data_IF_851503381926
#
_entry.id   IF_851503381926
#
_cell.length_a   1.000
_cell.length_b   1.000
_cell.length_c   1.000
_cell.angle_alpha   90.00
_cell.angle_beta   90.00
_cell.angle_gamma   90.00
#
_symmetry.space_group_name_H-M   'P 1'
#
loop_
_entity.id
_entity.type
_entity.pdbx_description
1 polymer ?
#
# COMPACT_ATOMS: atom_id res chain seq x y z
N UNK A 1 -6.18 10.10 -17.18
CA UNK A 1 -7.81 9.97 -17.09
C UNK A 1 -8.61 8.63 -16.45
N UNK A 2 -8.01 7.96 -17.36
CA UNK A 2 -8.93 6.45 -16.57
C UNK A 2 -8.24 6.00 -15.35
N UNK A 3 -6.86 6.03 -15.06
CA UNK A 3 -6.38 5.50 -13.83
C UNK A 3 -7.30 5.97 -12.82
N UNK A 4 -7.45 7.65 -12.99
CA UNK A 4 -8.09 8.35 -11.87
C UNK A 4 -9.54 7.92 -11.66
N UNK A 5 -10.31 7.71 -12.62
CA UNK A 5 -11.59 7.34 -12.46
C UNK A 5 -11.94 6.34 -12.00
N UNK A 6 -10.84 4.64 -12.99
CA UNK A 6 -10.39 3.53 -11.78
C UNK A 6 -10.50 3.99 -10.81
N UNK A 7 -9.82 4.44 -9.80
CA UNK A 7 -8.89 4.50 -8.63
C UNK A 7 -10.37 5.49 -7.79
N UNK A 8 -11.01 6.26 -8.75
CA UNK A 8 -12.14 6.46 -7.46
C UNK A 8 -13.31 5.88 -7.64
N UNK A 9 -13.34 4.96 -8.70
CA UNK A 9 -14.92 3.72 -8.61
C UNK A 9 -14.36 2.94 -7.67
N UNK A 10 -13.37 2.05 -7.26
CA UNK A 10 -12.61 1.12 -6.51
C UNK A 10 -12.57 1.50 -5.30
N UNK A 11 -12.42 2.79 -5.00
CA UNK A 11 -12.39 3.59 -3.92
C UNK A 11 -14.18 3.89 -2.83
N UNK A 12 -14.87 3.85 -3.85
CA UNK A 12 -16.58 3.46 -3.91
C UNK A 12 -17.00 2.19 -3.52
N UNK A 13 -16.23 1.41 -4.28
CA UNK A 13 -16.66 -0.06 -3.75
C UNK A 13 -16.00 -0.41 -2.67
N UNK A 14 -15.17 0.13 -2.33
CA UNK A 14 -13.86 -0.24 -1.28
C UNK A 14 -14.68 -0.08 -0.08
N UNK A 15 -15.23 1.46 0.07
CA UNK A 15 -15.85 1.72 1.28
C UNK A 15 -17.84 1.27 1.43
N UNK A 16 -17.98 0.61 0.21
CA UNK A 16 -19.27 0.05 0.31
C UNK A 16 -19.43 -1.61 0.63
N UNK A 17 -17.81 -2.05 0.80
CA UNK A 17 -17.70 -3.50 1.16
C UNK A 17 -17.10 -3.66 2.56
N UNK A 18 -16.39 -2.03 2.82
CA UNK A 18 -16.27 -1.99 4.21
C UNK A 18 -17.13 -1.78 5.33
N UNK A 19 -18.11 -0.95 4.91
CA UNK A 19 -19.45 -0.98 5.49
C UNK A 19 -20.05 -2.51 5.44
N UNK A 20 -20.05 -3.64 4.57
CA UNK A 20 -20.66 -4.65 4.30
C UNK A 20 -20.32 -5.67 5.59
N UNK A 21 -19.00 -5.28 5.47
CA UNK A 21 -17.93 -6.26 6.44
C UNK A 21 -17.97 -5.46 7.89
N UNK A 22 -19.05 -4.54 7.96
CA UNK A 22 -18.73 -3.65 9.55
C UNK A 22 -18.68 -5.09 10.57
N UNK A 23 -18.87 -5.91 10.36
CA UNK A 23 -19.19 -7.02 11.90
C UNK A 23 -17.63 -7.90 11.70
N UNK A 24 -16.80 -7.59 10.91
CA UNK A 24 -15.46 -8.17 10.77
C UNK A 24 -14.43 -7.32 11.72
N UNK A 25 -13.25 -7.76 12.11
CA UNK A 25 -12.36 -7.04 13.23
C UNK A 25 -11.78 -5.95 12.85
N UNK A 26 -11.48 -5.02 13.48
CA UNK A 26 -10.71 -4.15 13.34
C UNK A 26 -10.01 -3.77 14.10
N UNK A 27 -8.78 -2.83 14.38
CA UNK A 27 -8.06 -2.58 15.44
C UNK A 27 -7.15 -1.35 15.09
N UNK A 28 -7.37 -0.14 16.14
CA UNK A 28 -6.72 1.24 15.63
C UNK A 28 -5.31 0.59 15.44
N UNK A 29 -4.62 1.63 14.15
CA UNK A 29 -2.96 1.74 14.01
C UNK A 29 -2.41 2.53 15.62
N UNK A 30 -1.65 1.79 15.92
CA UNK A 30 -0.94 2.35 17.40
C UNK A 30 0.43 3.22 16.95
N UNK A 31 0.74 4.00 18.19
CA UNK A 31 1.67 5.16 17.22
C UNK A 31 3.08 4.46 16.94
N UNK A 32 4.25 4.71 16.11
CA UNK A 32 5.19 4.52 15.61
C UNK A 32 6.19 5.25 16.21
N UNK A 33 7.54 4.92 16.60
CA UNK A 33 8.13 6.07 17.13
C UNK A 33 9.65 6.83 15.42
N UNK A 34 9.15 5.70 14.10
CA UNK A 34 10.13 6.10 12.95
C UNK A 34 9.47 5.22 11.93
N UNK A 35 9.86 5.84 10.62
CA UNK A 35 9.52 5.01 9.68
C UNK A 35 9.96 3.60 9.83
N UNK A 36 10.78 3.15 10.20
CA UNK A 36 11.80 1.78 9.64
C UNK A 36 11.31 1.39 11.16
N UNK A 37 10.43 1.58 12.13
CA UNK A 37 9.82 1.20 12.99
C UNK A 37 8.22 0.38 12.43
N UNK A 38 7.64 1.31 11.51
CA UNK A 38 6.88 0.67 10.42
C UNK A 38 7.04 -0.35 9.83
N UNK A 39 7.82 -0.27 8.98
CA UNK A 39 8.71 -0.90 8.23
C UNK A 39 8.46 -1.99 8.42
N UNK A 40 9.39 -2.50 9.87
CA UNK A 40 9.71 -3.78 10.37
C UNK A 40 8.91 -4.50 11.07
N UNK A 41 7.47 -3.59 11.45
CA UNK A 41 6.22 -3.69 11.81
C UNK A 41 5.15 -4.68 10.75
N UNK A 42 5.18 -3.96 9.68
CA UNK A 42 4.79 -4.43 8.27
C UNK A 42 5.48 -6.08 8.07
N UNK A 43 6.98 -5.82 8.10
CA UNK A 43 7.61 -6.97 7.09
C UNK A 43 7.79 -8.53 8.35
N UNK A 44 7.32 -7.92 9.35
CA UNK A 44 7.44 -8.96 10.59
C UNK A 44 5.60 -9.57 10.39
N UNK A 45 4.68 -9.08 10.30
CA UNK A 45 3.12 -9.30 10.70
C UNK A 45 2.14 -9.36 8.88
N UNK A 46 2.60 -8.56 8.35
CA UNK A 46 1.78 -8.63 7.22
C UNK A 46 1.96 -9.87 6.51
N UNK A 47 0.99 -10.55 5.91
CA UNK A 47 0.50 -11.87 5.20
C UNK A 47 0.24 -11.18 3.69
N UNK A 48 1.04 -11.55 2.57
CA UNK A 48 0.11 -11.53 1.49
C UNK A 48 -0.99 -12.16 0.85
N UNK A 49 -1.69 -11.80 0.22
CA UNK A 49 -3.12 -12.78 -0.03
C UNK A 49 -3.86 -11.63 -0.97
N UNK A 50 -3.16 -12.58 -2.15
CA UNK A 50 -3.93 -12.04 -3.74
C UNK A 50 -5.65 -11.77 -3.62
N UNK A 51 -5.88 -10.75 -4.31
CA UNK A 51 -7.36 -10.93 -4.51
C UNK A 51 -7.94 -11.68 -4.61
N UNK A 52 -9.41 -11.62 -4.96
CA UNK A 52 -10.07 -12.95 -5.44
C UNK A 52 -10.02 -13.10 -7.11
N UNK A 53 -9.38 -13.43 -7.63
CA UNK A 53 -9.63 -13.82 -9.08
C UNK A 53 -8.60 -12.90 -9.92
N UNK A 54 -7.61 -12.74 -9.32
CA UNK A 54 -5.93 -12.72 -10.11
C UNK A 54 -6.21 -11.25 -9.99
N UNK A 55 -6.85 -10.62 -9.25
CA UNK A 55 -7.40 -8.48 -9.61
C UNK A 55 -8.13 -8.10 -10.46
N UNK A 56 -8.93 -9.32 -10.61
CA UNK A 56 -10.56 -8.79 -11.32
C UNK A 56 -11.25 -8.55 -10.38
N UNK A 57 -11.40 -7.95 -9.18
CA UNK A 57 -12.23 -7.79 -8.14
C UNK A 57 -11.05 -7.00 -7.32
N UNK A 58 -10.85 -6.60 -7.65
CA UNK A 58 -9.43 -5.38 -6.86
C UNK A 58 -9.72 -4.27 -6.18
N UNK A 59 -9.92 -4.65 -4.70
CA UNK A 59 -10.54 -3.50 -3.81
C UNK A 59 -9.76 -3.35 -2.71
N UNK A 60 -9.63 -2.03 -1.91
CA UNK A 60 -9.29 -1.70 -0.94
C UNK A 60 -9.88 -2.36 0.08
N UNK A 61 -8.74 -2.63 1.34
CA UNK A 61 -9.22 -3.06 2.61
C UNK A 61 -9.38 -1.91 3.40
N UNK A 62 -9.50 -1.77 4.48
CA UNK A 62 -9.55 -0.83 5.20
C UNK A 62 -8.24 -0.77 6.60
N UNK A 63 -7.24 -0.26 6.75
CA UNK A 63 -6.18 0.09 7.23
C UNK A 63 -6.21 -1.03 8.59
N UNK A 64 -7.57 -0.35 9.26
CA UNK A 64 -7.74 -1.08 10.99
C UNK A 64 -7.58 -2.79 10.58
N UNK A 65 -8.41 -3.14 9.31
CA UNK A 65 -8.61 -4.88 9.38
C UNK A 65 -7.49 -5.14 9.33
N UNK A 66 -6.45 -4.31 7.77
CA UNK A 66 -5.02 -4.73 7.76
C UNK A 66 -4.34 -5.09 9.72
N UNK A 67 -4.24 -3.74 10.29
CA UNK A 67 -4.48 -4.25 11.67
C UNK A 67 -4.62 -5.13 12.43
N UNK A 68 -5.83 -5.38 12.48
CA UNK A 68 -6.51 -6.10 12.87
C UNK A 68 -5.57 -8.42 12.99
N UNK A 69 -5.72 -8.47 11.41
CA UNK A 69 -4.69 -9.19 10.85
C UNK A 69 -3.66 -9.46 11.48
N UNK A 70 -2.93 -8.15 11.48
CA UNK A 70 -0.93 -8.53 11.82
C UNK A 70 -1.09 -8.82 13.12
N UNK A 71 -2.40 -8.13 13.67
CA UNK A 71 -2.33 -8.10 15.60
C UNK A 71 -2.89 -9.63 16.21
N UNK A 72 -3.23 -10.12 15.10
CA UNK A 72 -4.07 -11.58 15.78
C UNK A 72 -4.01 -12.86 15.06
N UNK A 73 -3.19 -12.30 13.53
CA UNK A 73 -3.16 -13.70 12.61
C UNK A 73 -4.35 -14.10 11.79
N UNK A 74 -5.49 -13.42 12.65
CA UNK A 74 -6.47 -13.93 11.83
C UNK A 74 -6.83 -12.65 10.70
N UNK A 75 -6.97 -13.44 9.40
CA UNK A 75 -6.94 -12.60 8.40
C UNK A 75 -8.34 -13.05 7.52
N UNK A 76 -9.32 -14.01 8.25
CA UNK A 76 -10.65 -14.17 7.84
C UNK A 76 -10.09 -14.71 6.21
N UNK A 77 -11.41 -14.20 5.59
CA UNK A 77 -10.92 -14.28 3.59
C UNK A 77 -10.86 -12.59 3.58
N UNK A 78 -10.46 -12.23 4.27
CA UNK A 78 -9.80 -10.51 3.55
C UNK A 78 -8.84 -10.33 2.75
N UNK A 79 -9.02 -9.89 1.34
CA UNK A 79 -7.92 -9.31 0.63
C UNK A 79 -6.91 -9.22 1.47
N UNK A 80 -5.65 -8.86 1.40
CA UNK A 80 -4.14 -8.16 1.56
C UNK A 80 -2.85 -8.36 0.77
N UNK A 81 -3.32 -7.78 -0.04
CA UNK A 81 -2.34 -7.30 -1.01
C UNK A 81 -1.47 -6.17 -1.41
N UNK A 82 -0.59 -5.59 -2.46
CA UNK A 82 0.30 -4.62 -2.58
C UNK A 82 -0.82 -3.40 -1.76
N UNK A 83 -1.83 -3.11 -2.56
CA UNK A 83 -2.38 -1.85 -1.58
C UNK A 83 -2.88 -1.72 -0.31
N UNK A 84 -3.19 -2.53 -0.10
CA UNK A 84 -3.71 -2.85 1.53
C UNK A 84 -2.89 -2.57 1.91
N UNK A 85 -1.58 -3.43 2.12
CA UNK A 85 -0.38 -2.99 2.77
C UNK A 85 0.08 -1.27 2.18
N UNK A 86 -0.03 -1.04 1.46
CA UNK A 86 0.19 0.43 1.11
C UNK A 86 -0.54 1.75 2.09
N UNK A 87 -1.67 1.23 2.06
CA UNK A 87 -2.69 1.97 2.36
C UNK A 87 -2.55 1.88 4.04
N UNK A 88 -2.82 0.80 4.61
CA UNK A 88 -1.96 0.55 6.42
C UNK A 88 -0.47 1.35 6.57
N UNK A 89 0.07 1.32 5.25
CA UNK A 89 1.60 1.95 5.61
C UNK A 89 1.39 3.74 5.69
N UNK A 90 0.31 3.76 4.91
CA UNK A 90 -0.01 5.32 4.51
C UNK A 90 -0.54 6.04 6.45
N UNK A 91 -1.21 5.40 6.58
CA UNK A 91 -2.07 5.38 8.17
C UNK A 91 -1.22 5.02 9.51
N UNK A 92 -0.21 4.23 9.34
CA UNK A 92 1.02 3.80 10.47
C UNK A 92 2.10 5.11 10.58
N UNK A 93 2.46 5.56 8.98
CA UNK A 93 3.38 6.66 8.82
C UNK A 93 2.56 7.92 9.27
N UNK A 94 1.19 8.15 8.98
CA UNK A 94 1.08 9.36 9.56
C UNK A 94 1.17 9.47 11.43
N UNK A 95 1.14 8.58 12.11
CA UNK A 95 1.35 8.39 13.38
C UNK A 95 2.76 8.86 13.81
N UNK A 96 4.03 8.97 13.13
CA UNK A 96 4.78 9.15 12.73
C UNK A 96 5.55 10.72 13.16
N UNK A 97 5.91 11.55 13.88
CA UNK A 97 6.05 12.85 14.08
C UNK A 97 6.86 13.22 12.68
N UNK A 98 6.47 14.43 12.14
CA UNK A 98 7.10 15.07 10.73
C UNK A 98 7.14 14.45 9.62
N UNK A 99 6.51 13.14 9.45
CA UNK A 99 6.31 12.28 8.36
C UNK A 99 5.16 12.32 7.18
N UNK A 100 5.31 12.42 6.32
CA UNK A 100 5.00 12.89 4.78
C UNK A 100 4.69 11.77 4.00
N UNK A 101 3.77 10.81 4.43
CA UNK A 101 3.37 9.77 3.70
C UNK A 101 2.69 9.81 2.41
N UNK A 102 2.93 9.30 1.03
CA UNK A 102 1.88 9.24 0.01
C UNK A 102 1.91 7.38 -0.39
N UNK A 103 0.66 7.39 -0.99
CA UNK A 103 0.11 6.20 -1.91
C UNK A 103 0.55 6.69 -3.16
N UNK A 104 1.44 6.00 -3.59
CA UNK A 104 1.88 5.60 -4.72
C UNK A 104 1.99 4.46 -6.06
N UNK A 105 0.83 4.75 -7.08
CA UNK A 105 0.46 4.09 -7.91
C UNK A 105 1.38 3.76 -9.42
N UNK A 106 2.27 2.68 -8.83
CA UNK A 106 3.52 2.49 -9.90
C UNK A 106 2.70 1.79 -11.30
N UNK A 107 2.69 2.41 -12.46
CA UNK A 107 2.05 1.68 -13.86
C UNK A 107 3.27 1.14 -14.73
N UNK A 108 2.82 -0.18 -15.20
CA UNK A 108 3.61 -0.75 -15.94
C UNK A 108 3.49 -0.37 -17.63
N UNK A 109 4.21 -0.62 -18.30
CA UNK A 109 4.00 -0.64 -19.97
C UNK A 109 3.42 -1.71 -20.63
N UNK A 110 3.20 -3.18 -20.21
CA UNK A 110 3.41 -4.08 -20.81
C UNK A 110 2.71 -5.33 -20.13
N UNK A 111 2.45 -4.99 -19.13
CA UNK A 111 1.38 -6.06 -17.78
C UNK A 111 0.41 -5.39 -17.64
N UNK A 112 -0.74 -5.58 -18.01
CA UNK A 112 -2.17 -5.15 -17.42
C UNK A 112 -1.95 -5.41 -15.36
N UNK A 113 -1.46 -4.70 -14.75
CA UNK A 113 -1.05 -4.84 -13.39
C UNK A 113 -0.48 -3.73 -12.81
N UNK A 114 -1.33 -2.87 -11.92
CA UNK A 114 -0.40 -1.76 -11.34
C UNK A 114 0.01 -2.18 -9.81
N UNK A 115 1.39 -1.72 -9.55
CA UNK A 115 1.91 -1.94 -8.31
C UNK A 115 1.43 -0.66 -7.14
N UNK A 116 1.02 -0.88 -6.23
CA UNK A 116 1.00 0.03 -5.08
C UNK A 116 1.71 0.16 -4.01
N UNK A 117 2.61 1.11 -3.59
CA UNK A 117 3.64 1.44 -2.58
C UNK A 117 3.39 2.53 -1.99
N UNK A 118 3.75 2.76 -0.34
CA UNK A 118 4.05 3.58 0.38
C UNK A 118 4.85 4.85 0.36
N UNK A 119 4.78 5.93 -0.55
CA UNK A 119 6.38 6.65 0.09
C UNK A 119 6.17 7.18 1.05
N UNK A 120 6.86 7.97 1.89
CA UNK A 120 7.28 9.30 2.60
C UNK A 120 8.56 9.57 2.54
N UNK A 121 8.49 11.27 2.91
CA UNK A 121 8.96 12.25 3.22
C UNK A 121 9.34 12.27 5.18
N UNK A 122 10.56 12.48 5.86
CA UNK A 122 10.65 13.16 6.93
C UNK A 122 12.30 13.44 7.24
N UNK A 123 11.75 15.43 6.86
CA UNK A 123 12.86 16.51 6.50
C UNK A 123 13.21 16.03 5.08
N UNK A 124 14.85 15.69 5.24
CA UNK A 124 15.99 15.12 3.79
C UNK A 124 15.54 13.77 3.50
N UNK A 125 14.99 12.99 4.62
CA UNK A 125 14.82 11.41 4.12
C UNK A 125 13.31 11.22 3.00
N UNK A 126 14.37 9.97 2.55
CA UNK A 126 13.02 9.95 1.46
C UNK A 126 13.21 8.22 1.77
N UNK A 127 11.64 7.97 1.74
CA UNK A 127 11.88 6.42 1.61
C UNK A 127 10.32 5.40 0.99
N UNK A 128 10.07 4.46 1.44
CA UNK A 128 9.24 3.70 0.62
C UNK A 128 8.91 2.56 1.64
N UNK A 129 7.37 2.37 2.06
CA UNK A 129 7.17 0.98 2.63
C UNK A 129 6.72 -0.04 1.70
N UNK A 130 6.97 -1.24 1.59
CA UNK A 130 6.44 -1.93 0.01
C UNK A 130 5.90 -3.58 0.54
N UNK A 131 5.41 -4.38 -0.09
CA UNK A 131 5.44 -5.53 0.24
C UNK A 131 7.10 -6.34 0.03
N UNK A 132 7.83 -5.96 -0.79
CA UNK A 132 8.98 -5.88 -0.58
C UNK A 132 9.91 -5.65 0.42
N UNK A 133 9.82 -4.70 1.53
CA UNK A 133 10.00 -4.40 3.05
C UNK A 133 10.58 -2.79 2.63
N UNK A 134 10.94 -2.55 3.63
CA UNK A 134 11.34 -0.90 3.60
C UNK A 134 12.41 0.03 2.52
N UNK A 135 12.84 1.01 2.19
CA UNK A 135 13.87 1.34 1.61
C UNK A 135 14.19 2.45 1.90
N UNK A 136 15.05 3.14 2.14
CA UNK A 136 15.83 4.61 2.08
C UNK A 136 15.87 5.13 0.29
N UNK A 137 15.50 6.01 0.18
CA UNK A 137 15.61 6.61 -1.15
C UNK A 137 16.35 7.76 -1.30
N UNK A 138 17.10 8.02 -2.08
CA UNK A 138 17.50 9.25 -2.46
C UNK A 138 16.44 10.55 -2.90
N UNK A 139 15.69 10.14 -3.38
CA UNK A 139 14.18 11.38 -4.07
C UNK A 139 12.93 10.36 -3.97
N UNK A 140 11.80 10.97 -4.41
CA UNK A 140 10.22 10.37 -4.39
C UNK A 140 10.06 10.85 -5.81
N UNK A 141 10.91 11.02 -6.88
CA UNK A 141 10.79 11.14 -8.20
C UNK A 141 10.11 10.03 -8.98
N UNK A 142 9.28 10.11 -9.84
CA UNK A 142 8.14 9.06 -10.51
C UNK A 142 9.39 8.50 -11.48
N UNK A 143 10.70 9.22 -11.86
CA UNK A 143 11.64 8.35 -12.10
C UNK A 143 12.71 7.54 -10.96
N UNK A 144 13.11 8.18 -10.39
CA UNK A 144 13.74 7.01 -9.33
C UNK A 144 12.62 5.89 -8.82
N UNK A 145 11.07 6.25 -8.66
CA UNK A 145 10.60 5.36 -8.02
C UNK A 145 10.38 4.07 -9.23
N UNK A 146 9.96 3.99 -10.65
CA UNK A 146 9.95 3.23 -11.76
C UNK A 146 11.39 2.69 -11.53
N UNK A 147 12.82 3.39 -11.55
CA UNK A 147 13.74 2.43 -11.81
C UNK A 147 13.85 1.23 -10.48
N UNK A 148 13.74 1.91 -9.35
CA UNK A 148 14.06 1.16 -8.36
C UNK A 148 12.63 -0.29 -8.24
N UNK A 149 11.38 0.29 -8.34
CA UNK A 149 10.75 -0.84 -8.45
C UNK A 149 10.82 -1.58 -9.75
N UNK A 150 10.98 -1.56 -10.66
CA UNK A 150 11.26 -1.90 -12.31
C UNK A 150 12.60 -3.07 -11.55
N UNK A 151 13.36 -2.82 -10.80
CA UNK A 151 14.86 -3.49 -10.41
C UNK A 151 14.15 -4.57 -9.33
N UNK A 152 13.48 -4.36 -8.57
CA UNK A 152 12.64 -4.82 -7.67
C UNK A 152 11.63 -6.60 -8.02
N UNK A 153 10.82 -6.13 -9.26
CA UNK A 153 10.32 -6.85 -9.80
C UNK A 153 10.45 -7.44 -11.22
N UNK A 154 11.99 -7.11 -11.37
CA UNK A 154 12.42 -7.75 -12.73
C UNK A 154 11.92 -9.19 -12.80
N UNK A 155 11.88 -9.86 -11.68
CA UNK A 155 11.86 -11.73 -11.68
C UNK A 155 10.32 -11.90 -12.39
N UNK A 156 9.59 -11.08 -12.22
CA UNK A 156 8.20 -11.11 -12.23
C UNK A 156 7.80 -10.26 -13.61
N UNK A 157 8.43 -9.85 -14.32
CA UNK A 157 8.09 -9.35 -15.76
C UNK A 157 7.87 -7.97 -16.09
N UNK A 158 7.75 -7.36 -14.67
CA UNK A 158 7.31 -5.79 -14.79
C UNK A 158 8.56 -4.59 -14.59
N UNK A 159 7.88 -3.93 -15.49
CA UNK A 159 8.96 -2.70 -16.07
C UNK A 159 7.58 -1.43 -15.81
N UNK A 160 7.92 -0.43 -15.34
CA UNK A 160 7.61 0.78 -14.13
C UNK A 160 7.36 1.71 -15.54
N UNK A 161 6.68 2.37 -15.74
CA UNK A 161 6.84 3.89 -16.75
C UNK A 161 6.48 5.24 -15.70
N UNK A 162 5.49 4.72 -15.33
CA UNK A 162 5.04 6.27 -14.33
C UNK A 162 4.52 5.28 -12.76
N UNK A 163 5.14 6.54 -12.08
CA UNK A 163 4.60 6.44 -10.59
C UNK A 163 3.67 7.92 -10.51
N UNK A 164 2.09 7.47 -10.02
CA UNK A 164 1.06 8.36 -9.69
C UNK A 164 1.11 8.53 -8.40
N UNK A 165 0.68 9.81 -7.75
CA UNK A 165 0.52 10.06 -6.56
C UNK A 165 -1.15 9.43 -6.24
N UNK A 166 -1.52 8.56 -5.72
CA UNK A 166 -3.27 8.05 -5.77
C UNK A 166 -3.45 8.37 -4.04
N UNK A 167 -4.70 8.97 -4.34
CA UNK A 167 -5.48 10.02 -3.15
C UNK A 167 -5.62 8.46 -2.20
N UNK A 168 -5.95 9.01 -1.02
CA UNK A 168 -6.48 8.13 -0.05
C UNK A 168 -7.80 7.67 0.02
N UNK A 169 -8.19 6.20 0.20
CA UNK A 169 -9.69 6.18 -0.76
C UNK A 169 -11.02 5.65 0.76
N UNK A 170 -10.57 6.39 1.76
CA UNK A 170 -11.43 5.93 2.95
C UNK A 170 -11.27 7.31 3.94
#
# INVERSE_FOLDING_TARGET
MLVALWNFLKAGWSRANDQIMRGAGRRPIGPFGSPEAVGNYAMARFKYRSDLGNGAFDNYTHPERIQYGMETGDWGNMPADCDDLALWAYQALKTVPGCSPYIVTLRDAGVVGSHVVCAYRQGSTCGVIDTNGHRLLTDLTSATLCRVFTEVYARLGYRYVEAAITPYPF
#
